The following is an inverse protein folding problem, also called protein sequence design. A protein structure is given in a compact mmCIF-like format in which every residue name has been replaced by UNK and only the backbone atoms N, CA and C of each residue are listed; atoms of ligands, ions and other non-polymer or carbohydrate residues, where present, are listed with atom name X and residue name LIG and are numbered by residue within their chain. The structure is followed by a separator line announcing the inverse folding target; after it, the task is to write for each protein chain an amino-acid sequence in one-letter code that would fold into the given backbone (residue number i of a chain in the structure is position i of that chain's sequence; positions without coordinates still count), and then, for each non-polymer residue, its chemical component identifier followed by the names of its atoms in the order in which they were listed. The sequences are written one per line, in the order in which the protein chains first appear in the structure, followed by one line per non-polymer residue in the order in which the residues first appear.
data_IF_153029841151
#
_entry.id   IF_153029841151
#
_cell.length_a   1.000
_cell.length_b   1.000
_cell.length_c   1.000
_cell.angle_alpha   90.00
_cell.angle_beta   90.00
_cell.angle_gamma   90.00
#
_symmetry.space_group_name_H-M   'P 1'
#
loop_
_entity.id
_entity.type
_entity.pdbx_description
1 polymer ?
#
# COMPACT_ATOMS: atom_id res chain seq x y z
N UNK A 1 -29.25 32.10 40.56
CA UNK A 1 -27.78 31.17 40.95
C UNK A 1 -27.62 29.41 40.80
N UNK A 2 -27.87 29.13 39.50
CA UNK A 2 -26.69 28.69 38.50
C UNK A 2 -25.86 28.09 38.63
N UNK A 3 -26.19 26.84 38.98
CA UNK A 3 -25.14 25.70 37.82
C UNK A 3 -23.96 25.58 37.92
N UNK A 4 -23.15 25.23 39.11
CA UNK A 4 -21.91 25.35 39.19
C UNK A 4 -21.27 23.61 39.48
N UNK A 5 -20.64 22.95 38.99
CA UNK A 5 -20.20 21.56 39.78
C UNK A 5 -21.46 20.38 38.69
N UNK A 6 -20.60 19.90 37.35
CA UNK A 6 -20.48 19.01 36.93
C UNK A 6 -19.41 19.27 35.58
N UNK A 7 -17.68 19.38 35.88
CA UNK A 7 -16.85 18.22 35.72
C UNK A 7 -17.13 17.04 34.89
N UNK A 8 -15.70 17.46 33.56
CA UNK A 8 -15.53 16.27 32.68
C UNK A 8 -16.06 16.42 31.60
N UNK A 9 -16.03 17.39 30.51
CA UNK A 9 -15.79 16.18 29.19
C UNK A 9 -14.34 17.02 28.67
N UNK A 10 -13.38 16.50 29.31
CA UNK A 10 -12.12 16.81 28.49
C UNK A 10 -11.86 16.40 26.99
N UNK A 11 -11.90 17.69 26.27
CA UNK A 11 -11.43 18.11 24.80
C UNK A 11 -10.12 16.84 24.88
N UNK A 12 -10.17 16.07 24.46
CA UNK A 12 -9.08 15.32 24.01
C UNK A 12 -9.17 15.94 21.99
N UNK A 13 -8.46 17.24 22.24
CA UNK A 13 -7.93 17.51 21.13
C UNK A 13 -6.72 16.55 20.27
N UNK A 14 -7.16 16.03 19.18
CA UNK A 14 -6.19 15.05 18.48
C UNK A 14 -5.17 16.22 17.88
N UNK A 15 -3.87 15.90 18.68
CA UNK A 15 -3.03 16.98 18.53
C UNK A 15 -2.03 15.76 17.28
N UNK A 16 -2.48 16.45 16.12
CA UNK A 16 -2.13 16.24 14.93
C UNK A 16 -0.55 16.51 14.92
N UNK A 17 0.41 15.09 15.23
CA UNK A 17 1.63 15.13 15.50
C UNK A 17 1.97 14.99 13.88
N UNK A 18 2.79 16.28 13.31
CA UNK A 18 3.06 16.79 12.18
C UNK A 18 4.22 15.82 11.31
N UNK A 19 3.94 14.04 10.96
CA UNK A 19 5.04 13.42 10.57
C UNK A 19 5.35 14.23 9.58
N UNK A 20 7.06 14.76 9.15
CA UNK A 20 7.53 15.34 8.21
C UNK A 20 7.21 14.63 7.06
N UNK A 21 6.75 15.35 6.11
CA UNK A 21 6.10 14.99 4.33
C UNK A 21 7.57 14.63 3.67
N UNK A 22 8.93 14.46 4.41
CA UNK A 22 10.09 13.80 3.68
C UNK A 22 10.10 12.42 3.84
N UNK A 23 9.58 11.76 5.21
CA UNK A 23 9.73 10.50 4.92
C UNK A 23 8.65 9.16 4.07
N UNK A 24 7.29 10.38 3.68
CA UNK A 24 6.30 9.77 3.57
C UNK A 24 6.10 9.71 2.26
N UNK A 25 7.21 10.29 1.04
CA UNK A 25 6.98 10.32 -0.30
C UNK A 25 7.84 9.35 -0.84
N UNK A 26 9.30 8.55 -0.08
CA UNK A 26 9.89 8.14 -0.71
C UNK A 26 10.02 6.47 -0.78
N UNK A 27 9.10 6.18 0.23
CA UNK A 27 8.89 4.55 0.95
C UNK A 27 7.75 3.82 0.33
N UNK A 28 6.82 4.92 -0.41
CA UNK A 28 5.36 4.54 -0.45
C UNK A 28 5.29 3.83 -1.70
N UNK A 29 5.57 4.59 -2.85
CA UNK A 29 5.93 4.37 -3.98
C UNK A 29 5.81 3.01 -4.85
N UNK A 30 7.37 2.72 -4.11
CA UNK A 30 8.34 1.62 -4.72
C UNK A 30 7.50 -0.35 -4.13
N UNK A 31 6.54 0.08 -3.06
CA UNK A 31 6.23 -0.88 -2.69
C UNK A 31 4.90 -1.29 -3.48
N UNK A 32 4.24 -0.78 -3.90
CA UNK A 32 2.89 -0.75 -4.24
C UNK A 32 2.98 -1.34 -5.40
N UNK A 33 4.01 -1.20 -6.36
CA UNK A 33 4.61 -1.69 -7.52
C UNK A 33 4.57 -3.61 -7.22
N UNK A 34 5.19 -3.81 -6.20
CA UNK A 34 5.50 -5.10 -5.87
C UNK A 34 4.25 -5.76 -5.70
N UNK A 35 3.73 -5.16 -4.58
CA UNK A 35 2.33 -6.03 -4.29
C UNK A 35 1.69 -6.26 -5.25
N UNK A 36 1.23 -5.47 -6.75
CA UNK A 36 0.52 -5.73 -7.59
C UNK A 36 0.95 -6.83 -8.31
N UNK A 37 2.48 -7.15 -8.20
CA UNK A 37 2.65 -8.19 -9.33
C UNK A 37 2.75 -9.54 -8.32
N UNK A 38 2.62 -9.57 -7.01
CA UNK A 38 2.41 -10.48 -6.13
C UNK A 38 0.85 -11.01 -6.60
N UNK A 39 0.05 -9.68 -6.36
CA UNK A 39 -1.49 -10.13 -6.82
C UNK A 39 -1.77 -10.98 -8.26
N UNK A 40 -1.27 -10.23 -8.93
CA UNK A 40 -1.05 -10.74 -10.28
C UNK A 40 -0.43 -12.63 -10.14
N UNK A 41 0.77 -12.99 -9.87
CA UNK A 41 1.48 -13.54 -9.70
C UNK A 41 0.67 -14.97 -9.20
N UNK A 42 -0.24 -14.71 -7.90
CA UNK A 42 -0.75 -15.80 -6.93
C UNK A 42 -2.19 -15.94 -7.26
N UNK A 43 -2.39 -16.77 -8.45
CA UNK A 43 -2.96 -17.51 -8.74
C UNK A 43 -3.02 -18.88 -7.78
N UNK A 44 -2.73 -18.85 -7.02
CA UNK A 44 -2.30 -20.69 -6.36
C UNK A 44 -2.48 -20.08 -4.51
N UNK A 45 -3.19 -20.59 -4.10
CA UNK A 45 -3.96 -21.10 -3.14
C UNK A 45 -3.15 -20.60 -1.25
N UNK A 46 -4.16 -20.18 -0.63
CA UNK A 46 -3.87 -19.64 0.75
C UNK A 46 -3.14 -20.56 1.74
N UNK A 47 -1.80 -21.16 1.44
CA UNK A 47 -0.85 -21.51 2.53
C UNK A 47 -0.85 -20.96 3.53
N UNK A 48 -1.30 -21.30 5.06
CA UNK A 48 -0.76 -21.05 5.86
C UNK A 48 0.38 -20.11 6.19
N UNK A 49 0.87 -19.25 6.53
CA UNK A 49 2.34 -18.27 6.30
C UNK A 49 2.81 -19.24 7.80
N UNK A 50 4.01 -19.52 7.55
CA UNK A 50 4.40 -20.12 8.81
C UNK A 50 4.61 -19.03 10.07
N UNK A 51 4.21 -19.46 10.97
CA UNK A 51 3.85 -19.26 12.45
C UNK A 51 5.17 -18.47 12.91
N UNK A 52 5.51 -17.27 12.45
CA UNK A 52 6.71 -16.17 13.25
C UNK A 52 6.55 -15.64 14.26
N UNK A 53 7.31 -15.70 15.43
CA UNK A 53 7.22 -15.26 16.43
C UNK A 53 7.52 -13.43 16.90
N UNK A 54 8.53 -13.23 15.64
CA UNK A 54 8.51 -11.53 15.83
C UNK A 54 7.65 -10.49 15.20
N UNK A 55 6.85 -11.54 14.53
CA UNK A 55 5.65 -10.60 13.86
C UNK A 55 4.66 -10.86 14.61
N UNK A 56 3.65 -9.48 14.42
CA UNK A 56 2.43 -9.09 14.63
C UNK A 56 1.50 -10.31 15.03
N UNK A 57 1.03 -10.83 16.16
CA UNK A 57 -0.32 -11.93 15.63
C UNK A 57 0.53 -13.31 15.35
N UNK A 58 1.97 -13.57 15.43
CA UNK A 58 2.33 -14.74 15.05
C UNK A 58 2.41 -14.50 13.29
N UNK A 59 2.37 -13.73 12.71
CA UNK A 59 2.09 -13.45 11.50
C UNK A 59 1.01 -14.33 10.63
N UNK A 60 -0.21 -14.55 11.16
CA UNK A 60 -1.21 -15.32 10.99
C UNK A 60 -1.99 -14.24 10.43
N UNK A 61 -2.38 -13.24 10.59
CA UNK A 61 -3.26 -11.99 10.63
C UNK A 61 -2.69 -11.30 9.34
N UNK A 62 -2.64 -11.16 8.22
CA UNK A 62 -2.11 -10.55 7.06
C UNK A 62 -2.63 -9.84 6.49
N UNK A 63 -3.01 -9.05 5.31
CA UNK A 63 -3.77 -8.37 4.56
C UNK A 63 -2.81 -8.33 3.62
N UNK A 64 -2.80 -9.01 2.16
CA UNK A 64 -1.89 -8.36 1.23
C UNK A 64 -2.41 -6.89 0.20
N UNK A 65 -2.63 -6.65 0.18
CA UNK A 65 -3.59 -5.20 -0.20
C UNK A 65 -2.48 -3.88 0.79
N UNK A 66 -2.48 -4.07 1.78
CA UNK A 66 -2.03 -3.50 2.94
C UNK A 66 -0.26 -2.78 3.38
N UNK A 67 0.33 -4.53 2.78
CA UNK A 67 1.55 -4.89 3.39
C UNK A 67 1.48 -5.01 5.10
N UNK A 68 0.31 -5.34 5.69
CA UNK A 68 0.11 -4.94 7.50
C UNK A 68 -0.02 -6.45 7.70
N UNK A 69 0.78 -7.07 9.09
CA UNK A 69 0.14 -7.59 10.29
C UNK A 69 -0.65 -7.39 11.08
N UNK A 70 -1.45 -7.92 11.42
CA UNK A 70 -2.59 -7.87 12.61
C UNK A 70 -2.44 -8.54 14.03
N UNK A 71 -2.67 -8.59 14.92
CA UNK A 71 -2.49 -9.39 16.09
C UNK A 71 -3.65 -10.02 16.09
N UNK A 72 -5.48 -9.45 16.24
CA UNK A 72 -6.57 -10.20 15.72
C UNK A 72 -7.13 -10.50 14.97
N UNK A 73 -8.02 -11.78 14.93
CA UNK A 73 -8.69 -11.38 13.62
C UNK A 73 -10.08 -10.55 13.34
N UNK A 74 -10.30 -10.09 14.41
CA UNK A 74 -11.12 -9.33 14.52
C UNK A 74 -11.11 -7.79 14.11
N UNK A 75 -9.83 -7.31 14.35
CA UNK A 75 -9.23 -6.38 13.93
C UNK A 75 -8.15 -6.00 12.21
N UNK A 76 -7.91 -7.39 11.94
CA UNK A 76 -8.18 -7.71 10.51
C UNK A 76 -9.41 -7.39 9.90
N UNK A 77 -10.28 -7.95 10.31
CA UNK A 77 -12.36 -7.87 9.33
C UNK A 77 -12.67 -6.46 9.60
N UNK A 78 -12.26 -5.64 11.06
CA UNK A 78 -12.04 -4.35 10.65
C UNK A 78 -11.40 -3.62 9.86
N UNK A 79 -10.14 -4.11 9.47
CA UNK A 79 -9.07 -3.25 8.65
C UNK A 79 -9.98 -3.29 6.94
N UNK A 80 -10.87 -4.62 6.71
CA UNK A 80 -11.09 -4.39 5.67
C UNK A 80 -12.31 -3.57 5.33
N UNK A 81 -12.76 -3.49 5.95
CA UNK A 81 -13.91 -2.01 6.55
C UNK A 81 -13.73 -0.75 6.67
N UNK A 82 -12.49 -0.20 6.32
CA UNK A 82 -11.87 0.89 6.27
C UNK A 82 -11.87 1.57 5.07
N UNK A 83 -12.08 2.60 5.15
CA UNK A 83 -12.15 3.25 3.96
C UNK A 83 -10.90 3.26 3.11
N UNK A 84 -9.61 2.89 4.17
CA UNK A 84 -8.11 3.64 3.44
C UNK A 84 -8.42 1.83 2.43
N UNK A 85 -7.96 1.25 3.32
CA UNK A 85 -8.69 -0.55 2.71
C UNK A 85 -9.28 -0.26 1.41
N UNK A 86 -9.83 0.09 1.15
CA UNK A 86 -11.37 0.17 0.32
C UNK A 86 -10.76 0.75 -0.93
N UNK A 87 -9.63 1.75 -1.00
CA UNK A 87 -9.17 2.83 -1.29
C UNK A 87 -8.31 2.18 -1.87
N UNK A 88 -7.20 1.17 -1.66
CA UNK A 88 -6.53 1.12 -2.48
C UNK A 88 -6.52 -0.69 -2.59
N UNK A 89 -7.78 -1.28 -2.41
CA UNK A 89 -8.14 -2.21 -3.65
C UNK A 89 -8.53 -1.76 -4.72
N UNK A 90 -9.07 -0.42 -4.82
CA UNK A 90 -10.09 0.08 -6.12
C UNK A 90 -8.53 0.59 -7.03
N UNK A 91 -7.27 0.44 -6.76
CA UNK A 91 -6.19 1.69 -7.08
C UNK A 91 -5.74 0.13 -7.96
N UNK A 92 -5.25 -0.91 -6.76
CA UNK A 92 -4.39 -2.19 -7.37
C UNK A 92 -5.57 -2.95 -8.25
N UNK A 93 -7.05 -3.13 -8.79
CA UNK A 93 -7.36 -3.49 -9.48
C UNK A 93 -7.44 -2.14 -10.62
N UNK A 94 -7.31 -1.52 -10.34
CA UNK A 94 -7.20 -0.10 -11.25
C UNK A 94 -6.46 -0.89 -12.77
N UNK A 95 -5.81 0.27 -13.36
CA UNK A 95 -4.86 0.30 -14.64
C UNK A 95 -3.30 -0.07 -13.90
N UNK A 96 -2.70 -0.80 -15.10
CA UNK A 96 -1.40 -1.58 -14.63
C UNK A 96 -0.46 -0.01 -13.63
N UNK A 97 0.41 -0.74 -12.88
CA UNK A 97 1.13 0.38 -12.70
C UNK A 97 1.86 1.03 -13.33
N UNK A 98 2.46 2.00 -13.34
CA UNK A 98 3.44 2.87 -14.00
C UNK A 98 5.04 2.25 -14.17
N UNK A 99 5.24 2.07 -15.70
CA UNK A 99 6.45 1.69 -15.65
C UNK A 99 7.76 2.36 -16.67
N UNK A 100 8.67 2.67 -16.16
CA UNK A 100 9.90 3.02 -16.83
C UNK A 100 9.83 3.33 -18.09
N UNK A 101 9.22 2.29 -19.17
CA UNK A 101 8.95 2.28 -20.61
C UNK A 101 7.98 2.99 -20.68
N UNK A 102 7.05 3.43 -20.00
CA UNK A 102 5.75 4.19 -20.16
C UNK A 102 5.92 5.51 -19.50
N UNK A 103 7.23 6.11 -18.83
CA UNK A 103 8.12 7.19 -18.65
C UNK A 103 8.46 7.87 -20.17
N UNK A 104 9.40 6.59 -20.69
CA UNK A 104 10.40 6.94 -21.19
C UNK A 104 9.67 7.44 -22.78
N UNK A 105 8.73 6.59 -22.98
CA UNK A 105 7.48 6.89 -23.87
C UNK A 105 6.92 8.31 -24.02
N UNK A 106 6.31 8.38 -22.92
CA UNK A 106 5.94 10.40 -22.71
C UNK A 106 6.87 11.10 -23.12
N UNK A 107 8.12 10.95 -21.98
CA UNK A 107 9.28 11.52 -22.79
C UNK A 107 10.03 11.65 -24.17
N UNK A 108 9.23 10.94 -24.61
CA UNK A 108 9.98 11.30 -25.87
C UNK A 108 11.25 10.33 -26.90
N UNK A 109 11.60 9.39 -25.44
CA UNK A 109 13.12 8.80 -25.48
C UNK A 109 12.71 7.58 -26.02
N UNK A 110 11.63 7.28 -26.65
CA UNK A 110 11.57 5.72 -26.94
C UNK A 110 12.54 4.76 -27.63
N UNK A 111 12.86 3.67 -27.96
CA UNK A 111 13.66 3.19 -28.36
C UNK A 111 14.19 3.79 -29.70
N UNK A 112 15.01 4.03 -30.10
CA UNK A 112 16.01 4.96 -31.40
C UNK A 112 15.40 3.31 -32.49
N UNK A 113 14.43 3.93 -33.14
CA UNK A 113 14.27 2.62 -34.30
C UNK A 113 15.77 2.94 -35.12
N UNK A 114 17.15 2.78 -34.37
CA UNK A 114 18.25 2.39 -35.74
C UNK A 114 17.46 1.57 -36.43
N UNK A 115 16.81 1.18 -37.53
CA UNK A 115 16.50 0.75 -38.46
C UNK A 115 17.42 -0.61 -38.86
N UNK A 116 17.08 -1.68 -39.44
CA UNK A 116 17.90 -3.24 -39.41
C UNK A 116 19.38 -2.33 -40.49
N UNK A 117 20.44 -2.43 -39.60
CA UNK A 117 21.59 -2.31 -40.33
C UNK A 117 21.86 -2.80 -41.92
N UNK A 118 21.78 -1.50 -42.66
CA UNK A 118 21.83 -1.80 -44.16
C UNK A 118 23.27 -2.74 -43.94
N UNK A 119 23.45 -4.27 -44.04
CA UNK A 119 24.19 -4.64 -44.95
C UNK A 119 24.47 -4.72 -46.17
N UNK A 120 25.43 -3.66 -46.23
CA UNK A 120 26.07 -3.60 -47.81
C UNK A 120 26.28 -5.32 -47.96
N UNK A 121 25.83 -5.45 -49.13
CA UNK A 121 26.42 -6.62 -49.68
C UNK A 121 27.98 -6.72 -49.88
#
# INVERSE_FOLDING_TARGET
MQSIFLFVLKQRSVTKFKVSNHVFLTVSCLRDDAVYDELHKAEGDGKPLPVDEDLPGMGQYYCLHCDRFFANVTVRDEHFKTKKHRRRVKQMMGPAPHTQLDAELAAGMGMPDNGPKLMLM
#
